data_IF_822624059557
#
_entry.id   IF_822624059557
#
_cell.length_a   1.000
_cell.length_b   1.000
_cell.length_c   1.000
_cell.angle_alpha   90.00
_cell.angle_beta   90.00
_cell.angle_gamma   90.00
#
_symmetry.space_group_name_H-M   'P 1'
#
loop_
_entity.id
_entity.type
_entity.pdbx_description
1 polymer ?
#
# COMPACT_ATOMS: atom_id res chain seq x y z
N UNK A 1 -9.84 -45.13 65.25
CA UNK A 1 -8.37 -45.53 64.22
C UNK A 1 -7.92 -44.65 64.68
N UNK A 2 -6.31 -44.71 64.99
CA UNK A 2 -5.27 -43.48 64.77
C UNK A 2 -4.81 -43.36 63.13
N UNK A 3 -4.63 -42.37 62.95
CA UNK A 3 -3.27 -42.04 62.69
C UNK A 3 -3.02 -41.00 61.88
N UNK A 4 -2.46 -39.49 62.93
CA UNK A 4 -1.48 -38.57 62.14
C UNK A 4 -0.41 -39.11 61.37
N UNK A 5 -0.06 -37.98 60.55
CA UNK A 5 1.33 -37.44 60.34
C UNK A 5 1.68 -36.77 59.32
N UNK A 6 2.52 -35.63 59.39
CA UNK A 6 2.76 -34.75 58.13
C UNK A 6 3.68 -35.00 57.56
N UNK A 7 3.86 -34.22 56.10
CA UNK A 7 5.08 -33.58 55.94
C UNK A 7 5.18 -33.38 54.26
N UNK A 8 5.37 -32.16 54.50
CA UNK A 8 6.09 -31.35 53.50
C UNK A 8 6.54 -31.18 51.98
N UNK A 9 6.79 -29.71 50.99
CA UNK A 9 7.77 -29.93 49.96
C UNK A 9 6.64 -29.59 49.04
N UNK A 10 6.24 -28.40 48.12
CA UNK A 10 6.95 -28.30 46.93
C UNK A 10 7.23 -26.57 47.11
N UNK A 11 7.52 -25.35 47.60
CA UNK A 11 7.61 -23.74 47.10
C UNK A 11 8.13 -23.98 45.71
N UNK A 12 7.61 -23.92 44.78
CA UNK A 12 8.49 -23.71 43.73
C UNK A 12 8.67 -22.28 44.23
N UNK A 13 10.14 -21.76 44.26
CA UNK A 13 10.69 -20.55 44.50
C UNK A 13 10.85 -20.57 42.40
N UNK A 14 10.14 -19.89 42.27
CA UNK A 14 10.41 -19.30 40.20
C UNK A 14 11.70 -18.14 40.67
N UNK A 15 12.88 -18.48 40.65
CA UNK A 15 13.46 -17.19 40.31
C UNK A 15 13.24 -17.33 39.37
N UNK A 16 12.82 -16.07 38.98
CA UNK A 16 12.42 -14.95 38.03
C UNK A 16 14.15 -14.44 37.72
N UNK A 17 14.61 -14.88 37.12
CA UNK A 17 16.07 -13.91 36.56
C UNK A 17 15.00 -13.13 35.74
N UNK A 18 15.57 -11.75 36.52
CA UNK A 18 14.96 -10.56 36.34
C UNK A 18 16.03 -10.32 34.79
N UNK A 19 15.94 -10.81 33.87
CA UNK A 19 16.03 -10.22 32.43
C UNK A 19 15.43 -9.51 32.22
N UNK A 20 15.65 -8.21 31.86
CA UNK A 20 14.44 -7.26 31.52
C UNK A 20 13.49 -7.83 30.34
N UNK A 21 12.08 -7.49 31.06
CA UNK A 21 11.47 -7.93 30.14
C UNK A 21 11.50 -7.67 28.87
N UNK A 22 12.37 -6.81 28.34
CA UNK A 22 12.67 -6.36 26.61
C UNK A 22 12.94 -7.49 25.77
N UNK A 23 13.83 -8.68 26.28
CA UNK A 23 14.34 -9.58 25.01
C UNK A 23 13.24 -10.16 24.53
N UNK A 24 12.50 -10.60 25.57
CA UNK A 24 11.20 -11.75 24.70
C UNK A 24 10.14 -10.89 24.11
N UNK A 25 10.12 -9.33 24.19
CA UNK A 25 9.13 -8.68 23.84
C UNK A 25 9.93 -8.04 22.26
N UNK A 26 10.88 -7.44 22.50
CA UNK A 26 11.48 -7.13 21.40
C UNK A 26 11.92 -8.44 20.13
N UNK A 27 12.03 -9.67 20.61
CA UNK A 27 12.06 -10.66 19.29
C UNK A 27 10.51 -10.69 19.04
N UNK A 28 9.64 -10.50 20.00
CA UNK A 28 8.13 -11.06 19.25
C UNK A 28 7.75 -9.93 18.33
N UNK A 29 7.77 -8.81 18.64
CA UNK A 29 8.04 -7.69 18.26
C UNK A 29 8.41 -7.72 16.91
N UNK A 30 10.07 -8.08 16.81
CA UNK A 30 10.76 -8.12 15.39
C UNK A 30 9.73 -9.27 14.39
N UNK A 31 9.39 -10.16 15.16
CA UNK A 31 8.77 -11.21 14.54
C UNK A 31 7.70 -10.82 14.05
N UNK A 32 6.26 -9.80 14.84
CA UNK A 32 5.25 -9.25 14.13
C UNK A 32 5.92 -7.87 12.98
N UNK A 33 7.02 -7.31 13.02
CA UNK A 33 7.46 -6.66 12.08
C UNK A 33 7.73 -7.51 10.75
N UNK A 34 8.52 -8.21 10.74
CA UNK A 34 8.73 -8.93 9.41
C UNK A 34 7.33 -9.72 8.62
N UNK A 35 6.12 -10.20 9.71
CA UNK A 35 5.00 -11.02 9.23
C UNK A 35 4.59 -9.81 8.35
N UNK A 36 4.31 -8.57 9.25
CA UNK A 36 3.59 -7.33 8.80
C UNK A 36 4.24 -7.60 7.44
N UNK A 37 5.35 -7.54 6.95
CA UNK A 37 6.27 -6.88 5.61
C UNK A 37 6.18 -7.85 4.52
N UNK A 38 6.12 -9.28 5.38
CA UNK A 38 6.11 -10.42 4.10
C UNK A 38 4.26 -10.23 3.89
N UNK A 39 3.31 -9.95 4.82
CA UNK A 39 2.14 -10.19 4.45
C UNK A 39 1.61 -8.84 3.16
N UNK A 40 2.47 -7.47 3.04
CA UNK A 40 2.60 -6.56 2.40
C UNK A 40 3.02 -6.91 1.18
N UNK A 41 4.21 -7.92 1.55
CA UNK A 41 5.33 -8.99 0.15
C UNK A 41 4.26 -9.20 -0.63
N UNK A 42 3.66 -10.34 -0.23
CA UNK A 42 2.48 -11.04 -0.77
C UNK A 42 1.23 -10.43 -1.16
N UNK A 43 0.96 -9.64 -1.04
CA UNK A 43 -0.54 -9.26 -0.98
C UNK A 43 0.33 -7.92 -2.45
N UNK A 44 1.03 -7.39 -2.56
CA UNK A 44 2.10 -6.60 -3.34
C UNK A 44 2.20 -7.49 -4.93
N UNK A 45 2.23 -9.01 -4.32
CA UNK A 45 2.17 -10.49 -5.44
C UNK A 45 1.21 -10.52 -6.00
N UNK A 46 0.04 -10.25 -5.32
CA UNK A 46 -1.43 -10.72 -5.51
C UNK A 46 -1.98 -9.62 -6.40
N UNK A 47 -1.43 -8.28 -6.15
CA UNK A 47 -1.67 -7.06 -6.88
C UNK A 47 -1.23 -7.04 -8.27
N UNK A 48 0.04 -7.67 -8.15
CA UNK A 48 1.14 -7.64 -9.46
C UNK A 48 0.62 -8.59 -10.59
N UNK A 49 0.17 -9.77 -10.25
CA UNK A 49 -0.76 -11.08 -10.72
C UNK A 49 -2.10 -10.60 -11.34
N UNK A 50 -2.61 -9.48 -10.38
CA UNK A 50 -4.02 -8.64 -10.55
C UNK A 50 -3.59 -7.97 -12.29
N UNK A 51 -2.90 -7.28 -11.99
CA UNK A 51 -2.17 -6.14 -13.43
C UNK A 51 -1.70 -7.46 -14.36
N UNK A 52 -0.94 -8.00 -14.27
CA UNK A 52 -0.95 -8.75 -15.32
C UNK A 52 -1.88 -9.53 -16.09
N UNK A 53 -3.09 -10.24 -15.27
CA UNK A 53 -3.93 -11.04 -15.75
C UNK A 53 -4.98 -9.81 -16.03
N UNK A 54 -5.10 -8.48 -16.04
CA UNK A 54 -5.92 -7.50 -16.45
C UNK A 54 -6.48 -7.54 -17.90
N UNK A 55 -7.78 -8.22 -18.01
CA UNK A 55 -8.26 -8.28 -19.32
C UNK A 55 -9.02 -7.21 -19.66
N UNK A 56 -9.28 -6.38 -19.41
CA UNK A 56 -10.85 -5.51 -18.62
C UNK A 56 -11.70 -5.36 -17.86
N UNK A 57 -11.63 -6.40 -17.12
CA UNK A 57 -12.38 -6.40 -15.86
C UNK A 57 -11.57 -5.56 -14.86
N UNK A 58 -12.45 -5.20 -13.98
CA UNK A 58 -11.68 -4.43 -13.12
C UNK A 58 -11.52 -4.94 -11.24
N UNK A 59 -12.62 -5.63 -11.48
CA UNK A 59 -13.08 -6.29 -10.44
C UNK A 59 -12.10 -7.07 -8.92
N UNK A 60 -11.06 -8.04 -9.92
CA UNK A 60 -10.05 -8.77 -9.67
C UNK A 60 -8.82 -7.51 -9.26
N UNK A 61 -8.35 -6.62 -9.85
CA UNK A 61 -7.78 -5.25 -9.70
C UNK A 61 -7.94 -4.92 -8.48
N UNK A 62 -9.53 -4.10 -8.25
CA UNK A 62 -9.97 -3.65 -7.42
C UNK A 62 -9.83 -3.95 -5.92
N UNK A 63 -10.43 -5.40 -5.89
CA UNK A 63 -10.24 -6.67 -4.92
C UNK A 63 -8.38 -6.76 -4.71
N UNK A 64 -7.74 -6.69 -5.43
CA UNK A 64 -6.51 -6.72 -4.76
C UNK A 64 -6.07 -5.98 -4.27
N UNK A 65 -6.53 -4.09 -5.29
CA UNK A 65 -5.77 -3.06 -4.34
C UNK A 65 -6.15 -2.73 -3.18
N UNK A 66 -7.53 -3.02 -3.27
CA UNK A 66 -8.17 -2.86 -1.41
C UNK A 66 -7.49 -3.71 -0.76
N UNK A 67 -7.22 -4.64 -0.84
CA UNK A 67 -7.07 -6.03 -0.47
C UNK A 67 -5.28 -5.48 -0.11
N UNK A 68 -4.17 -4.54 -0.52
CA UNK A 68 -3.45 -4.15 -0.54
C UNK A 68 -3.43 -3.17 0.86
N UNK A 69 -4.31 -2.07 0.30
CA UNK A 69 -4.74 -0.82 1.07
C UNK A 69 -4.56 -1.46 2.47
N UNK A 70 -5.96 -2.30 2.51
CA UNK A 70 -5.92 -2.90 4.30
C UNK A 70 -4.92 -3.59 4.93
N UNK A 71 -4.12 -4.14 4.18
CA UNK A 71 -2.85 -4.74 4.69
C UNK A 71 -1.53 -3.80 5.22
N UNK A 72 -1.31 -2.77 4.22
CA UNK A 72 -0.62 -1.53 4.31
C UNK A 72 -1.42 -1.22 5.55
N UNK A 73 -2.68 -1.00 6.11
CA UNK A 73 -3.67 -0.07 6.85
C UNK A 73 -3.36 -1.23 8.07
N UNK A 74 -3.31 -1.64 8.06
CA UNK A 74 -3.13 -2.72 9.21
C UNK A 74 -1.69 -3.13 9.99
N UNK A 75 -0.81 -3.45 8.76
CA UNK A 75 0.20 -3.81 8.95
C UNK A 75 0.85 -2.32 9.88
N UNK A 76 0.36 -0.65 8.97
CA UNK A 76 0.92 0.04 10.08
C UNK A 76 0.36 -0.02 11.49
N UNK A 77 -0.88 0.06 11.72
CA UNK A 77 -1.31 -0.08 13.21
C UNK A 77 -0.61 -1.31 14.21
N UNK A 78 -0.02 -2.51 13.65
CA UNK A 78 0.68 -3.47 14.09
C UNK A 78 2.44 -3.00 14.40
N UNK A 79 2.87 -2.05 13.66
CA UNK A 79 3.90 -1.94 13.84
C UNK A 79 3.89 -0.58 14.67
N UNK A 80 3.18 0.21 14.31
CA UNK A 80 3.11 1.20 15.42
C UNK A 80 2.53 0.68 17.42
N UNK A 81 2.07 -0.73 16.94
CA UNK A 81 1.64 -1.55 18.52
C UNK A 81 3.13 -1.78 19.15
N UNK A 82 4.13 -1.91 18.13
CA UNK A 82 5.67 -2.45 18.72
C UNK A 82 6.37 -1.67 19.40
N UNK A 83 7.62 -2.19 20.10
CA UNK A 83 8.54 -1.39 20.64
C UNK A 83 9.94 -1.20 19.47
N UNK A 84 10.41 -0.22 20.52
CA UNK A 84 11.82 0.18 18.93
C UNK A 84 12.64 -1.55 18.75
N UNK A 85 13.02 -1.21 17.67
CA UNK A 85 14.07 -2.44 17.28
C UNK A 85 15.37 -2.01 17.43
N UNK A 86 16.16 -3.24 17.52
CA UNK A 86 17.81 -2.56 17.97
C UNK A 86 17.80 -2.67 16.33
N UNK A 87 19.52 -2.35 16.11
CA UNK A 87 20.23 -2.39 15.46
C UNK A 87 20.20 -3.27 14.19
N UNK A 88 20.46 -4.52 15.15
CA UNK A 88 20.79 -6.13 14.41
C UNK A 88 19.34 -6.66 13.71
N UNK A 89 18.34 -5.79 14.29
CA UNK A 89 17.26 -6.41 13.80
C UNK A 89 16.42 -5.37 12.81
N UNK A 90 16.50 -4.18 12.56
CA UNK A 90 17.19 -3.36 11.23
C UNK A 90 17.58 -4.31 10.34
N UNK A 91 18.91 -4.73 10.82
CA UNK A 91 19.71 -5.26 9.44
C UNK A 91 18.94 -6.48 9.07
N UNK A 92 18.17 -7.45 9.52
CA UNK A 92 17.23 -8.56 9.29
C UNK A 92 16.37 -7.94 8.61
N UNK A 93 15.68 -6.40 8.33
CA UNK A 93 14.47 -6.03 7.68
C UNK A 93 15.15 -5.69 6.23
N UNK A 94 16.62 -5.56 5.85
CA UNK A 94 17.04 -5.18 4.55
C UNK A 94 16.29 -5.95 3.94
N UNK A 95 16.73 -7.60 4.13
CA UNK A 95 16.05 -8.40 2.56
C UNK A 95 15.22 -8.46 2.50
N UNK A 96 14.03 -8.11 3.80
CA UNK A 96 12.56 -8.10 3.19
C UNK A 96 12.49 -6.55 2.03
N UNK A 97 12.71 -5.46 2.61
CA UNK A 97 12.54 -4.45 1.76
C UNK A 97 13.89 -4.41 0.16
N UNK A 98 14.18 -5.01 0.39
CA UNK A 98 15.27 -5.45 -1.10
C UNK A 98 14.01 -5.91 -1.91
N UNK A 99 13.84 -7.49 -1.42
CA UNK A 99 12.14 -8.11 -2.18
C UNK A 99 11.16 -6.93 -2.30
N UNK A 100 10.53 -6.00 -1.44
CA UNK A 100 9.67 -5.35 -1.80
C UNK A 100 9.73 -4.22 -2.96
N UNK A 101 11.05 -4.15 -2.69
CA UNK A 101 11.98 -2.92 -3.96
C UNK A 101 11.74 -3.66 -4.94
N UNK A 102 11.77 -4.86 -5.32
CA UNK A 102 11.94 -5.64 -6.67
C UNK A 102 10.45 -5.76 -6.54
N UNK A 103 9.49 -6.33 -6.21
CA UNK A 103 8.28 -6.06 -6.51
C UNK A 103 7.65 -5.06 -6.94
N UNK A 104 7.93 -4.25 -6.24
CA UNK A 104 7.40 -2.46 -6.22
C UNK A 104 7.57 -1.97 -7.84
N UNK A 105 9.10 -2.48 -8.50
CA UNK A 105 9.68 -2.30 -9.79
C UNK A 105 8.96 -2.96 -10.67
N UNK A 106 8.72 -4.38 -10.28
CA UNK A 106 7.84 -5.06 -11.10
C UNK A 106 6.17 -4.37 -11.49
N UNK A 107 5.43 -4.22 -10.31
CA UNK A 107 4.10 -3.48 -10.84
C UNK A 107 4.43 -2.48 -11.08
N UNK A 108 5.57 -1.23 -11.28
CA UNK A 108 5.78 -0.10 -12.07
C UNK A 108 5.65 -0.47 -13.36
N UNK A 109 6.61 -1.62 -13.80
CA UNK A 109 6.29 -2.23 -15.37
C UNK A 109 5.20 -2.90 -15.95
N UNK A 110 4.91 -3.35 -14.98
CA UNK A 110 3.55 -3.99 -15.32
C UNK A 110 2.22 -3.38 -15.57
N UNK A 111 2.49 -2.28 -14.30
CA UNK A 111 0.90 -1.36 -14.76
C UNK A 111 1.60 -0.52 -16.51
N UNK A 112 2.36 -0.14 -16.38
CA UNK A 112 3.36 0.64 -17.92
C UNK A 112 2.82 -0.29 -19.02
N UNK A 113 2.80 -1.68 -19.00
CA UNK A 113 2.83 -2.77 -20.24
C UNK A 113 1.47 -2.39 -20.38
N UNK A 114 0.72 -2.84 -19.36
CA UNK A 114 -0.74 -2.49 -19.28
C UNK A 114 -1.51 -1.52 -19.61
N UNK A 115 -0.83 -0.45 -19.51
CA UNK A 115 -1.47 0.83 -19.85
C UNK A 115 -2.04 1.25 -20.79
N UNK A 116 -2.40 0.59 -22.37
CA UNK A 116 -3.03 0.44 -23.31
C UNK A 116 -4.28 -0.01 -22.94
N UNK A 117 -4.40 -1.02 -22.40
CA UNK A 117 -5.51 -1.60 -21.64
C UNK A 117 -6.45 -0.96 -20.77
N UNK A 118 -5.92 -0.31 -19.85
CA UNK A 118 -6.43 0.55 -19.09
C UNK A 118 -7.26 1.89 -19.62
N UNK A 119 -5.86 2.55 -20.86
CA UNK A 119 -7.15 3.14 -21.90
C UNK A 119 -8.11 2.80 -22.66
N UNK A 120 -8.30 1.53 -23.00
CA UNK A 120 -8.91 1.06 -23.80
C UNK A 120 -10.86 0.68 -22.64
N UNK A 121 -9.84 0.72 -21.35
CA UNK A 121 -11.09 0.57 -20.09
C UNK A 121 -11.88 1.45 -20.00
N UNK A 122 -11.41 2.90 -20.07
CA UNK A 122 -11.18 4.58 -19.46
C UNK A 122 -10.62 4.29 -17.88
N UNK A 123 -9.90 3.65 -17.77
CA UNK A 123 -9.90 3.49 -16.03
C UNK A 123 -8.28 4.33 -15.86
N UNK A 124 -7.98 5.33 -16.74
CA UNK A 124 -6.36 5.72 -16.39
C UNK A 124 -6.62 7.09 -15.06
N UNK A 125 -8.17 7.72 -14.54
CA UNK A 125 -8.37 7.99 -13.23
C UNK A 125 -7.80 7.33 -12.29
N UNK A 126 -8.82 5.93 -12.71
CA UNK A 126 -9.00 5.29 -11.29
C UNK A 126 -7.69 4.94 -10.87
N UNK A 127 -7.15 4.24 -12.09
CA UNK A 127 -5.66 3.62 -11.68
C UNK A 127 -4.91 4.62 -11.32
N UNK A 128 -4.83 5.92 -11.89
CA UNK A 128 -3.73 7.01 -10.96
C UNK A 128 -3.97 7.19 -9.76
N UNK A 129 -5.85 7.69 -9.36
CA UNK A 129 -6.05 7.64 -7.65
C UNK A 129 -5.35 6.69 -6.89
N UNK A 130 -5.78 5.39 -7.89
CA UNK A 130 -5.39 3.42 -6.58
C UNK A 130 -3.73 4.26 -6.44
N UNK A 131 -3.14 4.53 -7.29
CA UNK A 131 -1.58 4.56 -6.94
C UNK A 131 -1.25 5.51 -5.96
N UNK A 132 -1.97 6.82 -6.17
CA UNK A 132 -1.86 8.15 -5.26
C UNK A 132 -2.00 7.10 -3.54
N UNK A 133 -3.54 6.88 -3.79
CA UNK A 133 -3.91 5.88 -2.41
C UNK A 133 -3.21 5.24 -1.53
N UNK A 134 -2.66 4.10 -2.38
CA UNK A 134 -1.84 2.75 -1.89
C UNK A 134 -0.30 3.80 -1.90
N UNK A 135 0.31 4.30 -2.41
CA UNK A 135 1.53 5.11 -1.81
C UNK A 135 1.46 5.82 -0.63
N UNK A 136 0.28 6.56 -0.53
CA UNK A 136 0.05 6.80 0.58
C UNK A 136 -0.26 6.02 2.42
N UNK A 137 -0.75 5.53 1.61
CA UNK A 137 -0.91 4.27 2.75
C UNK A 137 0.97 3.20 3.21
N UNK A 138 1.06 3.23 2.23
CA UNK A 138 2.59 2.71 1.97
C UNK A 138 3.56 3.54 2.52
N UNK A 139 3.64 5.03 2.19
CA UNK A 139 4.78 5.98 3.09
C UNK A 139 4.13 5.92 4.80
N UNK A 140 2.55 5.78 5.29
CA UNK A 140 2.36 6.18 6.56
C UNK A 140 3.28 4.83 7.35
N UNK A 141 3.33 3.36 6.44
CA UNK A 141 3.57 2.07 6.97
C UNK A 141 5.18 2.44 7.14
N UNK A 142 5.72 2.91 5.90
CA UNK A 142 7.19 3.07 6.16
C UNK A 142 7.58 4.05 6.85
N UNK A 143 7.04 5.69 7.56
CA UNK A 143 6.88 6.00 8.42
C UNK A 143 6.86 5.69 9.94
N UNK A 144 6.22 4.66 9.97
CA UNK A 144 5.99 3.92 11.12
C UNK A 144 6.81 3.08 11.22
N UNK A 145 7.59 2.42 10.36
CA UNK A 145 8.76 1.47 10.86
C UNK A 145 10.21 2.34 10.73
N UNK A 146 10.04 3.68 9.77
CA UNK A 146 11.75 4.69 10.21
C UNK A 146 11.26 4.52 11.63
N UNK A 147 10.26 5.02 12.84
CA UNK A 147 9.72 5.15 13.71
C UNK A 147 10.43 4.36 14.61
N UNK A 148 10.17 3.31 14.67
CA UNK A 148 10.84 1.61 15.55
C UNK A 148 12.58 1.75 14.99
N UNK A 149 13.09 2.03 14.22
CA UNK A 149 13.96 2.03 14.17
C UNK A 149 15.34 3.13 14.80
N UNK A 150 16.51 2.63 15.51
CA UNK A 150 17.00 3.59 15.82
C UNK A 150 17.27 4.95 15.21
N UNK A 151 17.95 6.05 15.98
CA UNK A 151 18.22 7.58 15.00
C UNK A 151 19.57 7.09 13.67
N UNK A 152 20.30 5.80 14.63
CA UNK A 152 21.88 6.31 13.30
C UNK A 152 21.59 5.60 11.92
N UNK A 153 20.08 5.24 11.71
CA UNK A 153 19.74 4.28 10.32
C UNK A 153 18.52 5.23 10.40
N UNK A 154 17.80 5.88 10.68
CA UNK A 154 16.92 6.65 10.39
C UNK A 154 16.91 7.69 9.13
N UNK A 155 18.22 7.87 8.98
CA UNK A 155 18.33 8.62 7.70
C UNK A 155 18.56 8.00 6.49
N UNK A 156 19.05 6.77 6.79
CA UNK A 156 18.80 5.74 6.12
C UNK A 156 17.77 5.29 5.24
N UNK A 157 17.05 4.88 5.87
CA UNK A 157 15.39 4.65 6.04
C UNK A 157 14.33 5.48 5.35
N UNK A 158 14.95 6.83 5.48
CA UNK A 158 14.23 7.92 5.09
C UNK A 158 14.46 8.27 3.73
N UNK A 159 15.96 7.60 3.27
CA UNK A 159 16.71 8.24 1.92
C UNK A 159 15.93 6.99 0.96
N UNK A 160 15.73 5.63 1.61
CA UNK A 160 14.79 4.11 1.05
C UNK A 160 13.47 5.09 0.79
N UNK A 161 13.02 5.61 1.99
CA UNK A 161 11.57 5.78 1.61
C UNK A 161 10.98 7.04 1.00
N UNK A 162 11.85 7.92 1.05
CA UNK A 162 12.49 9.04 -0.38
C UNK A 162 12.11 8.52 -1.85
N UNK A 163 13.24 7.15 -2.13
CA UNK A 163 13.05 6.85 -3.50
C UNK A 163 11.89 5.93 -3.54
N UNK A 164 11.80 4.88 -2.79
CA UNK A 164 10.40 4.76 -3.12
C UNK A 164 8.89 5.13 -3.43
N UNK A 165 9.19 5.99 -2.35
CA UNK A 165 7.94 7.49 -2.74
C UNK A 165 7.91 7.82 -4.40
N UNK A 166 9.45 8.63 -4.40
CA UNK A 166 9.61 8.75 -5.78
C UNK A 166 9.21 7.84 -7.09
N UNK A 167 9.56 6.44 -6.61
CA UNK A 167 8.85 5.83 -8.01
C UNK A 167 8.08 5.75 -8.16
N UNK A 168 7.04 6.25 -7.07
CA UNK A 168 5.53 5.53 -6.96
C UNK A 168 4.71 7.40 -7.58
N UNK A 169 5.00 8.21 -7.29
CA UNK A 169 4.90 9.44 -7.44
C UNK A 169 4.72 9.56 -9.54
N UNK A 170 6.41 9.17 -9.85
CA UNK A 170 6.37 8.77 -10.47
C UNK A 170 5.65 7.95 -11.84
N UNK A 171 5.30 7.08 -10.83
CA UNK A 171 4.08 5.49 -11.26
C UNK A 171 2.86 6.43 -11.69
N UNK A 172 2.69 7.24 -10.77
CA UNK A 172 1.11 7.73 -10.80
C UNK A 172 0.98 9.11 -11.71
N UNK A 173 2.39 9.90 -12.56
CA UNK A 173 2.10 10.78 -13.20
C UNK A 173 2.20 10.02 -14.77
N UNK A 174 2.72 8.80 -15.06
CA UNK A 174 2.64 8.19 -16.11
C UNK A 174 1.12 7.48 -16.41
N UNK A 175 0.42 7.67 -15.05
CA UNK A 175 -1.49 7.52 -15.40
C UNK A 175 -2.28 8.57 -15.58
N UNK A 176 -1.29 9.91 -15.42
CA UNK A 176 -1.74 11.06 -14.91
C UNK A 176 -2.91 11.64 -16.53
N UNK A 177 -3.20 12.76 -16.38
CA UNK A 177 -3.46 13.47 -17.53
C UNK A 177 -2.92 13.73 -18.43
N UNK A 178 -3.08 13.42 -19.62
CA UNK A 178 -2.07 13.75 -20.85
C UNK A 178 -0.94 12.38 -21.11
N UNK A 179 -0.90 11.72 -20.06
CA UNK A 179 0.10 10.76 -20.39
C UNK A 179 -0.65 9.15 -20.62
N UNK A 180 -1.80 9.07 -19.37
CA UNK A 180 -2.98 8.27 -20.08
C UNK A 180 -4.11 8.89 -20.54
N UNK A 181 -4.61 8.12 -21.54
CA UNK A 181 -5.55 8.65 -22.76
C UNK A 181 -6.73 7.89 -22.71
N UNK A 182 -8.09 7.99 -21.73
CA UNK A 182 -9.04 7.28 -22.20
C UNK A 182 -9.37 7.64 -23.63
N UNK A 183 -9.80 6.11 -24.67
CA UNK A 183 -10.54 5.70 -25.42
C UNK A 183 -11.68 6.62 -25.87
N UNK A 184 -12.54 6.54 -24.99
CA UNK A 184 -13.73 7.87 -25.37
C UNK A 184 -13.58 8.81 -24.94
N UNK A 185 -12.24 9.67 -24.58
CA UNK A 185 -12.03 11.00 -24.59
C UNK A 185 -10.74 11.59 -25.72
N UNK A 186 -10.70 10.33 -26.24
CA UNK A 186 -9.76 10.32 -27.81
C UNK A 186 -10.64 11.06 -29.04
N UNK A 187 -12.10 10.97 -28.86
CA UNK A 187 -12.88 11.72 -29.56
C UNK A 187 -13.64 13.03 -29.50
N UNK A 188 -12.95 13.76 -28.53
CA UNK A 188 -13.01 15.11 -28.41
C UNK A 188 -11.83 16.01 -28.44
N UNK A 189 -11.14 16.08 -29.39
CA UNK A 189 -10.01 17.13 -29.65
C UNK A 189 -10.17 18.00 -31.02
N UNK A 190 -11.40 18.05 -31.39
CA UNK A 190 -11.35 18.85 -32.56
C UNK A 190 -11.09 20.13 -31.94
N UNK A 191 -10.23 20.90 -31.91
CA UNK A 191 -9.80 22.35 -31.51
C UNK A 191 -10.93 23.09 -32.16
N UNK A 192 -11.55 23.92 -32.51
CA UNK A 192 -12.48 25.19 -33.31
C UNK A 192 -11.55 25.50 -34.00
N UNK A 193 -11.32 25.92 -35.20
CA UNK A 193 -11.13 26.51 -35.97
C UNK A 193 -11.68 28.11 -35.91
N UNK A 194 -10.47 28.97 -35.45
CA UNK A 194 -11.06 30.88 -35.36
C UNK A 194 -11.86 31.02 -36.40
N UNK A 195 -13.09 31.20 -36.01
CA UNK A 195 -14.05 31.79 -37.05
C UNK A 195 -14.90 32.34 -36.06
N UNK A 196 -14.61 34.16 -36.97
CA UNK A 196 -15.45 35.34 -36.22
C UNK A 196 -16.60 35.41 -35.69
N UNK A 197 -16.21 36.29 -34.57
CA UNK A 197 -17.91 36.72 -33.83
C UNK A 197 -18.87 36.99 -34.59
N UNK A 198 -20.09 36.47 -33.87
CA UNK A 198 -21.52 36.48 -34.35
C UNK A 198 -21.96 36.17 -32.97
N UNK A 199 -22.64 37.40 -32.74
CA UNK A 199 -23.79 38.05 -31.78
C UNK A 199 -24.56 36.97 -30.63
N UNK A 200 -24.94 37.45 -29.55
CA UNK A 200 -25.54 36.82 -28.67
C UNK A 200 -27.14 36.35 -28.72
N UNK A 201 -27.91 34.96 -27.84
CA UNK A 201 -29.37 35.00 -27.99
C UNK A 201 -28.67 33.90 -26.91
N UNK A 202 -29.67 33.79 -26.12
CA UNK A 202 -29.88 33.12 -25.28
C UNK A 202 -30.88 31.71 -25.15
N UNK A 203 -30.49 31.00 -24.22
CA UNK A 203 -31.26 30.00 -24.58
C UNK A 203 -30.84 27.96 -24.54
N UNK A 204 -31.32 27.09 -23.59
CA UNK A 204 -31.14 25.90 -23.33
C UNK A 204 -30.32 25.63 -23.04
N UNK A 205 -30.39 24.54 -21.98
CA UNK A 205 -29.96 23.34 -21.41
C UNK A 205 -29.91 22.08 -22.54
N UNK A 206 -28.62 21.23 -21.66
CA UNK A 206 -28.13 19.72 -22.01
C UNK A 206 -27.75 19.74 -20.60
N UNK A 207 -28.58 18.51 -19.76
CA UNK A 207 -28.16 17.75 -18.85
C UNK A 207 -27.44 16.43 -19.07
N UNK A 208 -26.87 15.99 -18.81
CA UNK A 208 -26.46 14.22 -18.55
C UNK A 208 -25.54 13.42 -19.75
N UNK A 209 -24.76 12.99 -19.93
CA UNK A 209 -24.34 12.40 -18.88
C UNK A 209 -22.68 11.82 -18.19
N UNK A 210 -22.58 11.48 -17.08
CA UNK A 210 -21.07 11.90 -16.67
C UNK A 210 -21.44 11.24 -15.29
N UNK A 211 -22.63 10.17 -14.50
CA UNK A 211 -22.24 9.83 -12.69
C UNK A 211 -22.65 8.27 -12.82
N UNK A 212 -21.98 7.68 -13.82
CA UNK A 212 -22.39 5.89 -13.16
C UNK A 212 -20.87 4.91 -13.16
N UNK A 213 -20.15 5.70 -13.21
CA UNK A 213 -18.50 4.87 -13.00
C UNK A 213 -17.98 4.85 -11.78
N UNK A 214 -18.21 6.12 -10.69
CA UNK A 214 -17.84 6.05 -9.67
C UNK A 214 -17.86 5.23 -8.20
N UNK A 215 -19.50 4.84 -8.71
CA UNK A 215 -20.20 4.33 -7.40
C UNK A 215 -19.72 3.05 -7.25
N UNK A 216 -19.04 1.95 -7.77
CA UNK A 216 -18.82 0.89 -7.95
C UNK A 216 -17.75 0.64 -6.74
N UNK A 217 -16.79 1.67 -6.59
CA UNK A 217 -15.48 1.63 -5.82
C UNK A 217 -15.79 1.69 -4.48
N UNK A 218 -16.95 2.53 -4.04
CA UNK A 218 -17.32 2.76 -2.81
C UNK A 218 -17.98 1.91 -1.86
N UNK A 219 -18.23 0.88 -3.04
CA UNK A 219 -19.38 -0.44 -1.89
C UNK A 219 -18.44 -1.32 -1.47
N UNK A 220 -17.15 -1.57 -1.70
CA UNK A 220 -16.27 -2.57 -1.75
C UNK A 220 -15.19 -2.50 -0.57
N UNK A 221 -15.81 -1.01 0.20
CA UNK A 221 -14.42 -0.56 1.14
C UNK A 221 -15.47 -0.14 3.03
N UNK A 222 -16.65 -0.68 2.41
CA UNK A 222 -17.46 -0.80 3.97
C UNK A 222 -17.97 -2.58 4.17
#
# INVERSE_FOLDING_TARGET
MKFTTELTIFTLAMGVFAEPPTRVVAERDLATIQNVITQVGNSLKELNTAVEGFNGDLTSLASAAGGFTNVLSQGTQQVMGTSEITLNEALQLQQFVSGLQSDGNALTKNLEKKKPEFEKANLCGVISSQIGTVGDNAKKLIDAVVSKVPQSVQSVASQLAGGFSTTLSSTQQTFGEGNCTNANMAGNSTAPKPSKPANSGSGAVYASLGSIAAAAFAVMLL
#
